data_IF_190854890633
#
_entry.id   IF_190854890633
#
_cell.length_a   1.000
_cell.length_b   1.000
_cell.length_c   1.000
_cell.angle_alpha   90.00
_cell.angle_beta   90.00
_cell.angle_gamma   90.00
#
_symmetry.space_group_name_H-M   'P 1'
#
loop_
_entity.id
_entity.type
_entity.pdbx_description
1 polymer ?
#
# COMPACT_ATOMS: atom_id res chain seq x y z
N UNK A 1 5.82 -15.64 5.97
CA UNK A 1 5.06 -15.81 4.97
C UNK A 1 4.00 -15.48 5.14
N UNK A 2 3.28 -14.41 4.28
CA UNK A 2 1.69 -14.11 4.50
C UNK A 2 0.42 -15.54 4.01
N UNK A 3 -0.19 -15.15 4.70
CA UNK A 3 -1.17 -16.52 4.44
C UNK A 3 -2.67 -15.63 4.57
N UNK A 4 -3.36 -16.38 4.51
CA UNK A 4 -5.11 -15.84 4.58
C UNK A 4 -5.61 -15.30 6.23
N UNK A 5 -4.63 -16.34 7.17
CA UNK A 5 -4.52 -16.21 9.02
C UNK A 5 -4.27 -14.58 9.01
N UNK A 6 -3.14 -13.72 8.39
CA UNK A 6 -2.89 -12.20 8.35
C UNK A 6 -4.41 -11.67 8.51
N UNK A 7 -4.52 -11.77 7.39
CA UNK A 7 -6.02 -11.10 7.17
C UNK A 7 -6.79 -11.57 7.85
N UNK A 8 -7.64 -12.77 8.39
CA UNK A 8 -8.65 -12.82 9.34
C UNK A 8 -8.37 -11.62 10.26
N UNK A 9 -7.13 -11.17 11.05
CA UNK A 9 -6.95 -10.70 12.13
C UNK A 9 -7.79 -9.30 11.92
N UNK A 10 -8.06 -8.67 10.46
CA UNK A 10 -8.72 -7.81 10.25
C UNK A 10 -10.61 -8.07 10.20
N UNK A 11 -10.74 -8.93 10.46
CA UNK A 11 -12.28 -9.33 10.25
C UNK A 11 -13.13 -9.20 11.47
N UNK A 12 -13.13 -8.33 12.21
CA UNK A 12 -13.58 -7.81 13.20
C UNK A 12 -14.35 -7.01 13.62
N UNK A 13 -15.12 -6.91 14.61
CA UNK A 13 -16.05 -5.70 14.99
C UNK A 13 -15.27 -4.72 15.71
N UNK A 14 -14.74 -4.67 16.34
CA UNK A 14 -14.10 -3.51 17.08
C UNK A 14 -12.33 -3.74 17.20
N UNK A 15 -11.86 -2.54 16.96
CA UNK A 15 -10.38 -1.82 16.83
C UNK A 15 -10.15 -1.58 18.00
N UNK A 16 -10.84 -0.67 18.97
CA UNK A 16 -10.65 0.32 19.79
C UNK A 16 -10.39 -0.39 21.22
N UNK A 17 -9.44 -0.19 21.67
CA UNK A 17 -9.16 -0.89 23.12
C UNK A 17 -10.13 -0.30 24.16
N UNK A 18 -11.12 0.68 23.73
CA UNK A 18 -12.33 1.10 24.61
C UNK A 18 -13.24 0.21 24.68
N UNK A 19 -14.15 -0.02 23.16
CA UNK A 19 -14.79 -1.22 22.63
C UNK A 19 -14.51 -2.57 23.25
N UNK A 20 -13.10 -2.72 23.36
CA UNK A 20 -12.83 -4.25 23.17
C UNK A 20 -12.49 -4.64 24.94
N UNK A 21 -12.89 -3.69 25.35
CA UNK A 21 -12.76 -3.69 26.88
C UNK A 21 -14.20 -3.64 27.85
N UNK A 22 -15.12 -3.23 26.62
CA UNK A 22 -16.48 -3.45 27.40
C UNK A 22 -17.27 -4.35 27.03
N UNK A 23 -16.76 -5.64 25.32
CA UNK A 23 -18.00 -6.08 24.88
C UNK A 23 -16.54 -7.49 25.23
N UNK A 24 -15.39 -7.63 24.92
CA UNK A 24 -14.52 -8.72 24.83
C UNK A 24 -13.34 -8.43 25.80
N UNK A 25 -13.65 -8.29 27.06
CA UNK A 25 -12.36 -7.77 27.69
C UNK A 25 -11.01 -8.94 27.78
N UNK A 26 -11.58 -10.04 27.96
CA UNK A 26 -10.97 -11.07 27.77
C UNK A 26 -10.06 -11.69 26.68
N UNK A 27 -10.60 -11.20 25.50
CA UNK A 27 -9.49 -11.72 24.33
C UNK A 27 -8.45 -10.62 23.95
N UNK A 28 -8.43 -9.80 24.46
CA UNK A 28 -7.39 -8.16 24.51
C UNK A 28 -6.59 -9.15 24.72
N UNK A 29 -5.50 -9.89 25.58
CA UNK A 29 -4.55 -10.53 25.51
C UNK A 29 -3.60 -11.82 24.11
N UNK A 30 -4.90 -12.02 24.00
CA UNK A 30 -4.63 -12.95 22.83
C UNK A 30 -4.45 -12.41 21.17
N UNK A 31 -5.32 -10.89 21.61
CA UNK A 31 -5.42 -10.98 19.71
C UNK A 31 -3.83 -9.34 20.04
N UNK A 32 -3.48 -9.01 21.11
CA UNK A 32 -2.56 -8.19 21.08
C UNK A 32 -0.86 -9.09 20.60
N UNK A 33 -1.26 -10.52 21.49
CA UNK A 33 -0.48 -11.64 20.82
C UNK A 33 -0.35 -11.76 19.48
N UNK A 34 -1.57 -11.82 18.67
CA UNK A 34 -1.91 -12.39 16.95
C UNK A 34 -1.50 -11.17 16.15
N UNK A 35 -2.02 -10.24 16.34
CA UNK A 35 -1.68 -8.84 15.43
C UNK A 35 0.11 -8.46 16.02
N UNK A 36 0.64 -8.68 17.01
CA UNK A 36 1.90 -8.64 17.55
C UNK A 36 2.79 -9.54 16.52
N UNK A 37 2.39 -10.67 16.38
CA UNK A 37 3.19 -11.93 15.64
C UNK A 37 2.83 -12.26 13.94
N UNK A 38 1.63 -11.43 13.74
CA UNK A 38 1.47 -11.59 12.06
C UNK A 38 2.12 -9.54 11.46
N UNK A 39 1.83 -8.86 12.80
CA UNK A 39 3.23 -7.24 12.32
C UNK A 39 4.42 -7.76 12.19
N UNK A 40 5.31 -8.54 12.83
CA UNK A 40 6.81 -9.50 12.98
C UNK A 40 6.81 -9.71 11.45
N UNK A 41 5.72 -10.55 10.94
CA UNK A 41 6.00 -11.21 9.63
C UNK A 41 5.50 -9.97 8.55
N UNK A 42 4.54 -9.14 8.80
CA UNK A 42 4.33 -8.22 7.74
C UNK A 42 5.98 -7.48 7.72
N UNK A 43 6.66 -6.95 8.72
CA UNK A 43 7.93 -6.41 8.88
C UNK A 43 9.10 -6.82 8.50
N UNK A 44 9.24 -8.06 8.84
CA UNK A 44 10.06 -9.21 7.93
C UNK A 44 10.23 -8.95 6.28
N UNK A 45 9.09 -9.41 5.81
CA UNK A 45 8.37 -9.25 4.64
C UNK A 45 9.10 -7.98 3.74
N UNK A 46 8.74 -6.91 4.31
CA UNK A 46 8.66 -5.56 3.97
C UNK A 46 10.15 -5.18 3.75
N UNK A 47 11.23 -5.46 5.00
CA UNK A 47 12.58 -5.57 4.91
C UNK A 47 13.18 -5.94 3.68
N UNK A 48 12.85 -7.68 3.77
CA UNK A 48 13.20 -8.49 2.60
C UNK A 48 13.22 -8.04 1.21
N UNK A 49 11.57 -7.00 1.12
CA UNK A 49 11.40 -6.78 -0.25
C UNK A 49 12.42 -5.64 -0.52
N UNK A 50 12.14 -4.59 0.48
CA UNK A 50 13.08 -3.68 0.62
C UNK A 50 14.63 -4.16 0.44
N UNK A 51 15.60 -5.05 1.05
CA UNK A 51 16.75 -5.61 1.27
C UNK A 51 17.21 -5.92 -0.51
N UNK A 52 15.93 -6.36 -0.84
CA UNK A 52 16.30 -6.97 -2.53
C UNK A 52 16.08 -5.80 -3.56
N UNK A 53 15.20 -4.64 -3.35
CA UNK A 53 15.34 -3.50 -3.50
C UNK A 53 16.50 -2.78 -4.09
N UNK A 54 17.22 -2.70 -3.04
CA UNK A 54 17.96 -1.71 -2.70
C UNK A 54 19.24 -2.40 -3.36
N UNK A 55 19.69 -3.55 -3.53
CA UNK A 55 20.42 -4.65 -4.26
C UNK A 55 20.35 -4.01 -5.61
N UNK A 56 19.23 -4.00 -6.18
CA UNK A 56 19.34 -3.32 -7.45
C UNK A 56 19.26 -2.01 -7.57
N UNK A 57 18.51 -1.25 -6.61
CA UNK A 57 18.69 0.28 -6.86
C UNK A 57 18.90 0.62 -5.62
N UNK A 58 19.96 1.15 -5.68
CA UNK A 58 20.81 1.94 -3.81
C UNK A 58 19.61 3.11 -3.61
N UNK A 59 19.05 3.68 -4.13
CA UNK A 59 18.47 5.04 -4.35
C UNK A 59 17.37 4.74 -3.57
N UNK A 60 16.62 3.84 -2.53
CA UNK A 60 15.54 3.64 -2.14
C UNK A 60 16.00 4.03 -0.34
N UNK A 61 15.07 4.76 -0.12
CA UNK A 61 15.09 5.06 1.13
C UNK A 61 14.74 3.75 2.16
N UNK A 62 15.37 3.79 3.54
CA UNK A 62 14.50 2.99 4.50
C UNK A 62 13.13 3.15 4.65
N UNK A 63 12.30 1.24 4.89
CA UNK A 63 11.10 1.46 4.68
C UNK A 63 10.08 1.92 5.38
N UNK A 64 8.98 2.94 5.27
CA UNK A 64 8.02 3.49 6.82
C UNK A 64 7.31 2.15 6.56
N UNK A 65 7.11 1.73 7.94
CA UNK A 65 6.15 0.33 8.86
C UNK A 65 5.65 0.87 9.65
N UNK A 66 4.17 0.82 9.52
CA UNK A 66 3.23 0.96 10.50
C UNK A 66 3.17 0.02 11.60
N UNK A 67 3.28 0.73 12.68
CA UNK A 67 3.08 0.01 13.66
C UNK A 67 1.50 -0.77 13.96
N UNK A 68 1.38 -2.05 13.99
CA UNK A 68 0.19 -2.50 14.11
C UNK A 68 -0.97 -2.30 15.82
N UNK A 69 -0.42 -1.47 16.93
CA UNK A 69 -1.33 -0.84 17.61
C UNK A 69 -0.76 1.22 17.76
N UNK A 70 -1.75 1.54 18.23
CA UNK A 70 -1.43 2.93 18.73
C UNK A 70 -1.79 2.55 20.14
N UNK A 71 -1.49 3.53 21.38
CA UNK A 71 -2.08 4.01 22.39
C UNK A 71 -3.64 3.39 22.86
N UNK A 72 -4.23 3.16 21.75
CA UNK A 72 -5.48 3.34 21.72
C UNK A 72 -6.51 2.52 20.77
N UNK A 73 -6.00 1.79 19.86
CA UNK A 73 -6.23 0.87 18.66
C UNK A 73 -5.21 -0.03 18.45
N UNK A 74 -5.69 -0.97 18.01
CA UNK A 74 -5.43 -2.47 16.93
C UNK A 74 -5.74 -1.47 15.01
N UNK A 75 -4.53 -1.75 14.80
CA UNK A 75 -4.98 -1.49 13.01
C UNK A 75 -6.13 -2.29 12.33
N UNK A 76 -6.73 -1.60 11.21
CA UNK A 76 -7.58 -2.11 10.31
C UNK A 76 -7.03 -2.72 9.50
N UNK A 77 -5.56 -2.54 9.05
CA UNK A 77 -4.74 -3.03 7.59
C UNK A 77 -3.35 -3.25 8.47
N UNK A 78 -2.48 -3.76 7.92
CA UNK A 78 -1.02 -3.16 7.89
C UNK A 78 -0.58 -2.41 6.64
N UNK A 79 -0.08 -1.21 6.93
CA UNK A 79 0.68 -0.07 5.95
C UNK A 79 1.92 -0.27 5.99
N UNK A 80 2.65 0.20 5.13
CA UNK A 80 4.19 0.36 4.40
C UNK A 80 4.19 1.26 3.34
N UNK A 81 5.27 1.26 3.13
CA UNK A 81 5.47 2.26 1.93
C UNK A 81 7.08 2.56 1.41
N UNK A 82 7.79 2.44 0.57
CA UNK A 82 9.09 2.48 -0.50
C UNK A 82 9.23 3.94 -0.70
N UNK A 83 9.75 4.54 -1.18
CA UNK A 83 10.28 5.56 -1.45
C UNK A 83 11.53 5.77 -1.49
N UNK A 84 12.47 6.82 -3.03
CA UNK A 84 13.96 7.39 -3.01
C UNK A 84 14.01 8.32 -1.91
N UNK A 85 15.24 8.09 -1.58
CA UNK A 85 16.45 9.06 -0.61
C UNK A 85 16.30 10.20 -1.21
N UNK A 86 15.81 10.68 -2.11
CA UNK A 86 15.85 11.92 -2.47
C UNK A 86 14.26 12.64 -2.31
N UNK A 87 13.12 11.80 -2.34
CA UNK A 87 11.51 11.81 -2.14
C UNK A 87 11.10 11.72 -0.93
N UNK A 88 12.11 11.30 0.75
CA UNK A 88 11.53 11.09 1.46
C UNK A 88 10.28 11.46 2.40
N UNK A 89 10.22 13.46 1.56
CA UNK A 89 9.15 14.13 2.33
C UNK A 89 8.06 14.57 1.13
N UNK A 90 8.16 13.58 -0.18
CA UNK A 90 7.14 13.73 -0.87
C UNK A 90 6.03 13.33 -0.85
N UNK A 91 4.67 13.49 -1.52
CA UNK A 91 3.63 12.69 -1.16
C UNK A 91 3.30 11.13 -1.73
N UNK A 92 4.19 11.41 -3.10
CA UNK A 92 4.36 10.49 -3.73
C UNK A 92 4.80 8.76 -3.30
N UNK A 93 4.06 7.90 -3.32
CA UNK A 93 5.06 6.50 -2.73
C UNK A 93 4.31 5.60 -3.38
N UNK A 94 5.04 4.52 -3.06
CA UNK A 94 4.75 3.33 -3.56
C UNK A 94 4.13 2.89 -2.21
N UNK A 95 2.87 2.13 -1.90
CA UNK A 95 2.12 2.19 -1.04
C UNK A 95 1.98 0.21 -1.38
N UNK A 96 1.99 -0.31 0.61
CA UNK A 96 1.92 -1.91 0.61
C UNK A 96 0.88 -1.47 1.62
N UNK A 97 -0.33 -2.31 1.30
CA UNK A 97 -1.45 -2.34 2.03
C UNK A 97 -2.07 -3.84 2.43
N UNK A 98 -1.92 -4.53 3.26
CA UNK A 98 -1.77 -5.90 4.51
C UNK A 98 -3.75 -5.67 4.81
N UNK A 99 -4.90 -5.87 4.13
CA UNK A 99 -6.05 -6.07 4.78
C UNK A 99 -7.00 -7.32 4.96
N UNK A 100 -8.54 -7.22 5.23
CA UNK A 100 -8.99 -8.21 5.18
C UNK A 100 -9.71 -8.73 3.91
N UNK A 101 -9.21 -8.24 2.63
CA UNK A 101 -9.67 -9.07 2.06
C UNK A 101 -8.24 -9.06 0.80
N UNK A 102 -7.66 -8.46 0.65
CA UNK A 102 -6.18 -8.67 -0.29
C UNK A 102 -4.72 -7.74 0.80
N UNK A 103 -3.48 -8.32 -0.16
CA UNK A 103 -2.07 -7.71 -0.08
C UNK A 103 -2.33 -6.72 -1.71
N UNK A 104 -2.19 -5.60 -1.22
CA UNK A 104 -2.06 -4.25 -2.36
C UNK A 104 -0.17 -3.77 -2.58
N UNK A 105 -0.09 -3.74 -3.87
CA UNK A 105 1.29 -2.72 -3.64
C UNK A 105 0.98 -1.76 -5.18
N UNK A 106 1.14 -0.41 -5.10
CA UNK A 106 0.66 0.69 -5.23
C UNK A 106 1.38 2.05 -5.57
N UNK A 107 1.13 2.29 -6.55
CA UNK A 107 1.54 3.99 -6.51
C UNK A 107 0.28 4.69 -6.32
N UNK A 108 0.71 5.73 -5.35
CA UNK A 108 -0.39 6.16 -4.45
C UNK A 108 0.34 7.89 -3.59
N UNK A 109 -0.57 8.39 -3.92
CA UNK A 109 -0.43 9.84 -3.25
C UNK A 109 -0.80 10.08 -1.81
N UNK A 110 0.24 10.02 -0.37
CA UNK A 110 -0.04 10.19 0.38
C UNK A 110 -0.32 11.34 1.19
N UNK A 111 -1.90 11.84 1.24
CA UNK A 111 -1.96 12.93 1.40
C UNK A 111 -1.79 14.22 3.04
N UNK A 112 -1.01 13.30 3.91
CA UNK A 112 -0.48 13.24 4.81
C UNK A 112 0.83 14.06 4.82
N UNK A 113 1.41 13.95 3.42
CA UNK A 113 2.94 14.45 3.27
C UNK A 113 2.96 15.82 2.33
N UNK A 114 1.50 15.96 1.43
CA UNK A 114 0.71 17.01 1.02
C UNK A 114 1.91 18.21 0.80
N UNK A 115 1.92 18.96 1.85
CA UNK A 115 1.77 20.03 2.70
C UNK A 115 3.25 20.55 2.66
N UNK A 116 4.20 19.33 2.62
CA UNK A 116 5.50 19.16 2.91
C UNK A 116 5.95 18.75 1.77
N UNK A 117 5.51 18.09 0.67
CA UNK A 117 5.50 17.43 -0.62
C UNK A 117 6.38 18.58 -1.48
N UNK A 118 7.77 17.93 -2.20
CA UNK A 118 8.32 19.19 -3.11
C UNK A 118 7.31 19.51 -4.32
N UNK A 119 6.56 18.40 -4.87
CA UNK A 119 5.88 18.64 -5.88
C UNK A 119 4.33 18.35 -5.58
N UNK A 120 3.42 19.34 -6.08
CA UNK A 120 2.11 19.15 -5.95
C UNK A 120 1.10 17.86 -6.49
N UNK A 121 -0.04 17.87 -6.17
CA UNK A 121 -0.78 16.86 -6.61
C UNK A 121 -1.01 16.92 -8.15
N UNK A 122 -1.15 17.93 -8.99
CA UNK A 122 -1.04 17.76 -10.38
C UNK A 122 0.26 17.93 -10.98
N UNK A 123 1.24 17.83 -10.34
CA UNK A 123 3.01 17.13 -11.21
C UNK A 123 2.65 15.18 -10.37
N UNK A 124 2.14 15.35 -9.05
CA UNK A 124 1.97 13.56 -8.97
C UNK A 124 1.34 12.92 -10.35
N UNK A 125 0.18 13.84 -10.78
CA UNK A 125 -0.89 13.09 -11.87
C UNK A 125 -0.39 12.80 -12.97
N UNK A 126 0.84 13.58 -13.30
CA UNK A 126 1.89 13.24 -14.65
C UNK A 126 2.08 12.16 -14.68
N UNK A 127 2.29 11.19 -14.04
CA UNK A 127 2.30 9.71 -14.08
C UNK A 127 1.63 8.78 -15.03
N UNK A 128 -0.09 9.47 -15.00
CA UNK A 128 -0.90 9.05 -16.51
C UNK A 128 -0.45 9.20 -17.73
N UNK A 129 0.25 10.58 -17.84
CA UNK A 129 1.13 10.92 -19.32
C UNK A 129 1.89 9.83 -19.83
N UNK A 130 2.41 9.09 -18.77
CA UNK A 130 3.04 7.84 -19.17
C UNK A 130 2.77 6.47 -19.02
N UNK A 131 0.99 6.64 -18.94
CA UNK A 131 0.43 5.51 -18.50
C UNK A 131 0.21 4.37 -19.72
N UNK A 132 1.26 3.72 -20.08
CA UNK A 132 1.26 2.77 -21.25
C UNK A 132 -0.08 1.42 -21.10
N UNK A 133 -1.48 2.03 -21.63
CA UNK A 133 -2.63 0.90 -21.28
C UNK A 133 -2.05 -0.62 -22.07
N UNK A 134 -1.67 -0.88 -22.66
CA UNK A 134 -0.89 -2.64 -22.91
C UNK A 134 0.30 -2.93 -21.78
N UNK A 135 1.02 -2.17 -21.80
CA UNK A 135 2.11 -2.34 -20.47
C UNK A 135 1.10 -2.92 -19.52
N UNK A 136 0.26 -1.87 -18.96
CA UNK A 136 -0.67 -1.80 -17.74
C UNK A 136 -1.84 -2.58 -17.80
N UNK A 137 -2.01 -3.14 -18.91
CA UNK A 137 -3.47 -3.50 -19.20
C UNK A 137 -4.44 -4.48 -18.27
N UNK A 138 -2.98 -5.32 -16.89
CA UNK A 138 -3.50 -6.20 -16.42
C UNK A 138 -3.33 -5.62 -14.33
N UNK A 139 -3.05 -4.36 -14.55
CA UNK A 139 -2.87 -3.39 -13.69
C UNK A 139 -4.38 -2.67 -13.33
N UNK A 140 -4.80 -3.18 -11.89
CA UNK A 140 -6.01 -2.32 -11.64
C UNK A 140 -5.46 -1.06 -11.22
N UNK A 141 -6.66 0.43 -11.97
CA UNK A 141 -6.68 1.25 -11.55
C UNK A 141 -8.09 2.02 -10.70
N UNK A 142 -7.41 2.69 -9.59
CA UNK A 142 -9.13 3.44 -8.90
C UNK A 142 -8.68 4.73 -8.85
N UNK A 143 -9.70 5.52 -8.17
CA UNK A 143 -9.53 6.65 -7.53
C UNK A 143 -9.24 6.96 -5.89
N UNK A 144 -8.71 7.81 -5.52
CA UNK A 144 -7.80 7.98 -4.66
C UNK A 144 -8.97 8.04 -3.36
N UNK A 145 -10.28 8.26 -3.68
CA UNK A 145 -11.39 8.28 -3.14
C UNK A 145 -12.07 7.19 -2.50
N UNK A 146 -11.52 6.09 -3.63
CA UNK A 146 -12.01 4.21 -3.86
C UNK A 146 -11.49 4.05 -2.01
N UNK A 147 -12.80 3.12 -1.87
CA UNK A 147 -12.49 2.05 -0.63
C UNK A 147 -11.31 1.34 -0.81
N UNK A 148 -10.46 1.44 0.41
CA UNK A 148 -9.55 -0.16 0.12
C UNK A 148 -10.41 -1.43 0.06
N UNK A 149 -11.43 -1.45 -0.11
CA UNK A 149 -12.44 -2.79 0.11
C UNK A 149 -13.10 -3.06 -1.40
N UNK A 150 -12.74 -1.64 -1.91
CA UNK A 150 -13.57 -1.92 -3.23
C UNK A 150 -13.13 -2.98 -4.27
N UNK A 151 -14.19 -3.48 -5.07
CA UNK A 151 -13.43 -3.92 -6.31
C UNK A 151 -13.22 -3.38 -7.48
N UNK A 152 -11.70 -3.29 -8.10
CA UNK A 152 -11.10 -1.85 -9.07
C UNK A 152 -11.35 -2.63 -10.31
N UNK A 153 -11.64 -1.98 -11.63
CA UNK A 153 -11.32 -2.25 -12.77
C UNK A 153 -10.19 -1.85 -12.89
N UNK A 154 -9.32 -3.23 -14.33
CA UNK A 154 -7.92 -2.85 -14.49
C UNK A 154 -8.31 -1.87 -15.89
N UNK A 155 -6.96 -1.64 -15.56
CA UNK A 155 -6.77 -0.73 -17.16
C UNK A 155 -7.26 -0.78 -18.11
N UNK A 156 -7.14 -1.87 -18.66
CA UNK A 156 -8.04 -2.56 -19.96
C UNK A 156 -9.43 -2.19 -19.57
N UNK A 157 -10.03 -2.44 -18.97
CA UNK A 157 -11.23 -2.74 -18.46
C UNK A 157 -12.48 -1.16 -18.37
N UNK A 158 -11.13 -0.47 -18.59
CA UNK A 158 -11.92 0.84 -18.05
C UNK A 158 -11.13 1.87 -19.43
N UNK A 159 -12.09 3.47 -19.76
CA UNK A 159 -11.51 4.45 -20.04
C UNK A 159 -10.20 4.59 -19.16
N UNK A 160 -9.39 6.07 -20.31
CA UNK A 160 -8.51 6.49 -19.67
C UNK A 160 -8.75 7.29 -18.61
N UNK A 161 -7.96 7.53 -17.52
CA UNK A 161 -8.61 8.29 -15.97
C UNK A 161 -8.48 10.04 -16.68
N UNK A 162 -9.66 10.44 -16.19
CA UNK A 162 -10.06 11.64 -16.14
C UNK A 162 -9.76 12.78 -14.90
N UNK A 163 -8.69 14.04 -14.83
CA UNK A 163 -8.85 14.51 -13.77
C UNK A 163 -10.12 15.66 -13.73
N UNK A 164 -10.65 16.08 -12.86
CA UNK A 164 -12.23 16.43 -12.73
C UNK A 164 -11.60 17.77 -11.73
N UNK A 165 -11.31 17.11 -10.77
CA UNK A 165 -11.06 18.35 -9.34
C UNK A 165 -9.34 18.31 -9.14
N UNK A 166 -9.17 19.53 -8.41
CA UNK A 166 -7.88 19.90 -8.13
C UNK A 166 -7.38 18.84 -7.38
N UNK A 167 -8.80 18.03 -6.29
CA UNK A 167 -8.07 17.11 -5.64
C UNK A 167 -7.94 15.60 -5.80
N UNK A 168 -8.52 15.60 -7.11
CA UNK A 168 -8.39 14.67 -8.11
C UNK A 168 -7.22 13.93 -8.18
N UNK A 169 -6.86 12.15 -7.97
CA UNK A 169 -5.96 11.54 -7.79
C UNK A 169 -6.16 10.11 -8.18
N UNK A 170 -5.53 9.37 -9.54
CA UNK A 170 -5.31 8.01 -9.27
C UNK A 170 -4.27 6.76 -8.93
N UNK A 171 -4.11 6.11 -8.23
CA UNK A 171 -3.70 5.01 -8.08
C UNK A 171 -3.81 4.00 -9.20
N UNK A 172 -2.71 3.17 -9.18
CA UNK A 172 -2.33 2.11 -9.93
C UNK A 172 -1.48 1.17 -8.96
N UNK A 173 -2.13 -0.24 -9.10
CA UNK A 173 -1.25 -1.56 -8.49
C UNK A 173 -1.85 -2.57 -8.93
N UNK A 174 -1.56 -3.76 -8.30
CA UNK A 174 -1.32 -4.63 -8.32
C UNK A 174 -2.14 -5.57 -6.76
N UNK A 175 -3.16 -6.45 -6.62
CA UNK A 175 -3.42 -7.25 -5.54
C UNK A 175 -3.29 -8.82 -5.58
N UNK A 176 -2.79 -9.11 -4.17
CA UNK A 176 -3.16 -10.82 -4.18
C UNK A 176 -4.33 -10.82 -3.15
N UNK A 177 -5.18 -11.42 -3.81
CA UNK A 177 -6.47 -12.03 -2.96
C UNK A 177 -6.07 -12.77 -1.59
N UNK A 178 -6.85 -12.59 -0.34
CA UNK A 178 -6.70 -13.44 1.33
C UNK A 178 -6.34 -14.76 0.72
N UNK A 179 -7.03 -15.63 -0.11
CA UNK A 179 -7.22 -16.73 -0.22
C UNK A 179 -6.56 -17.51 -1.49
N UNK A 180 -5.19 -16.44 -2.16
CA UNK A 180 -4.25 -16.73 -2.79
C UNK A 180 -3.24 -16.59 -2.37
N UNK A 181 -3.09 -15.87 -0.58
CA UNK A 181 -1.55 -15.50 -0.38
C UNK A 181 -0.56 -16.41 -0.07
N UNK A 182 -1.34 -17.75 0.46
CA UNK A 182 -0.88 -19.22 0.96
C UNK A 182 0.13 -19.78 -0.64
N UNK A 183 -0.70 -19.70 -2.06
CA UNK A 183 -0.07 -19.76 -2.81
C UNK A 183 0.78 -18.99 -3.86
N UNK A 184 1.12 -18.08 -3.40
CA UNK A 184 1.98 -16.71 -4.04
C UNK A 184 3.42 -16.49 -3.62
N UNK A 185 4.14 -16.33 -4.01
CA UNK A 185 5.26 -15.68 -3.23
C UNK A 185 5.22 -13.90 -2.89
N UNK A 186 4.88 -14.14 -1.96
CA UNK A 186 4.21 -12.84 -1.73
C UNK A 186 5.91 -11.69 -1.54
N UNK A 187 6.98 -11.86 -1.59
CA UNK A 187 8.15 -11.67 -1.51
C UNK A 187 8.76 -11.09 -3.16
N UNK A 188 8.58 -11.84 -4.03
CA UNK A 188 8.59 -11.77 -5.60
C UNK A 188 7.24 -10.60 -5.99
N UNK A 189 5.96 -11.15 -5.87
CA UNK A 189 5.18 -10.29 -6.02
C UNK A 189 5.32 -8.72 -5.52
N UNK A 190 5.77 -8.37 -4.47
CA UNK A 190 6.34 -6.82 -3.70
C UNK A 190 7.60 -6.62 -4.87
N UNK A 191 8.41 -7.20 -4.96
CA UNK A 191 9.63 -6.66 -5.80
C UNK A 191 8.95 -6.36 -6.99
N UNK A 192 8.61 -7.35 -7.64
CA UNK A 192 8.24 -7.57 -9.17
C UNK A 192 7.06 -5.83 -9.22
N UNK A 193 6.32 -5.96 -8.69
CA UNK A 193 5.15 -4.87 -8.61
C UNK A 193 5.76 -3.51 -8.34
N UNK A 194 6.64 -3.84 -7.04
CA UNK A 194 7.70 -2.49 -7.19
C UNK A 194 8.25 -1.51 -8.47
N UNK A 195 9.33 -2.64 -8.93
CA UNK A 195 9.76 -2.94 -10.39
C UNK A 195 9.23 -2.47 -11.35
N UNK A 196 7.86 -2.73 -11.51
CA UNK A 196 6.89 -2.71 -12.48
C UNK A 196 6.13 -1.12 -12.60
N UNK A 197 6.14 -0.26 -11.26
CA UNK A 197 6.01 1.02 -10.97
C UNK A 197 6.55 1.95 -11.17
N UNK A 198 8.38 1.83 -10.39
CA UNK A 198 8.99 2.80 -10.88
C UNK A 198 9.41 3.06 -12.17
N UNK A 199 8.92 3.26 -13.42
CA UNK A 199 8.97 4.12 -14.16
C UNK A 199 8.16 5.30 -14.15
N UNK A 200 6.64 5.06 -13.50
CA UNK A 200 5.76 5.57 -13.48
C UNK A 200 5.95 6.96 -12.09
N UNK A 201 6.47 6.13 -11.13
CA UNK A 201 6.97 6.99 -9.84
C UNK A 201 8.03 7.51 -10.21
N UNK A 202 8.82 7.25 -11.10
CA UNK A 202 9.99 8.88 -11.02
C UNK A 202 9.18 9.83 -11.77
N UNK A 203 8.28 9.72 -12.58
CA UNK A 203 7.83 10.68 -13.55
C UNK A 203 7.09 11.88 -12.61
N UNK A 204 6.71 11.13 -11.59
CA UNK A 204 6.23 12.02 -10.87
C UNK A 204 7.19 13.05 -10.48
N UNK A 205 8.33 13.06 -10.50
CA UNK A 205 9.34 14.02 -10.03
C UNK A 205 9.86 14.48 -11.07
N UNK A 206 9.71 14.20 -12.29
CA UNK A 206 10.39 14.97 -13.71
C UNK A 206 9.95 16.64 -13.47
N UNK A 207 10.67 17.32 -13.57
CA UNK A 207 10.65 18.91 -14.33
C UNK A 207 9.66 18.74 -15.37
N UNK A 208 8.82 19.81 -15.67
CA UNK A 208 7.73 19.99 -16.66
C UNK A 208 8.47 20.48 -17.56
#
# INVERSE_FOLDING_TARGET
>A
MLTPQHCDLFNRPFFQFAQLKQYAPETIPQLKADYKAAWNDWKTLILQAHETLTQANPQFAAPHIERWCNGWQVRAHFFAYFKYAAHTQDAAIISLLLNRKRLTVSLDWHCYKADVSTIALPDYNRWLDNLDAAQYADFDLWHGAASEYADYATVRQQPAPQIHHADDFFCLGKHIPRDDLTNVNALNFIVNTVEELLPLYEHCFQAA
#
